data_IF_925186785375
#
_entry.id   IF_925186785375
#
_cell.length_a   1.000
_cell.length_b   1.000
_cell.length_c   1.000
_cell.angle_alpha   90.00
_cell.angle_beta   90.00
_cell.angle_gamma   90.00
#
_symmetry.space_group_name_H-M   'P 1'
#
loop_
_entity.id
_entity.type
_entity.pdbx_description
1 polymer ?
#
# COMPACT_ATOMS: atom_id res chain seq x y z
N UNK A 1 19.36 10.06 -21.65
CA UNK A 1 17.71 9.91 -21.45
C UNK A 1 17.57 9.78 -20.69
N UNK A 2 16.58 10.23 -19.55
CA UNK A 2 16.15 10.07 -18.61
C UNK A 2 14.61 9.19 -18.98
N UNK A 3 14.37 7.83 -18.49
CA UNK A 3 13.60 7.13 -18.25
C UNK A 3 12.58 7.40 -17.38
N UNK A 4 11.25 7.49 -16.98
CA UNK A 4 9.87 8.18 -16.36
C UNK A 4 9.31 7.11 -17.03
N UNK A 5 8.76 6.37 -15.45
CA UNK A 5 7.31 5.28 -15.08
C UNK A 5 6.57 5.76 -14.66
N UNK A 6 4.70 6.39 -15.02
CA UNK A 6 3.64 6.89 -14.66
C UNK A 6 3.10 5.88 -14.42
N UNK A 7 2.27 5.39 -13.02
CA UNK A 7 1.41 4.70 -12.64
C UNK A 7 0.03 5.21 -12.05
N UNK A 8 -1.06 5.16 -12.29
CA UNK A 8 -2.11 5.66 -12.36
C UNK A 8 -3.12 4.34 -11.99
N UNK A 9 -4.02 4.14 -10.54
CA UNK A 9 -4.47 3.63 -10.35
C UNK A 9 -6.29 4.11 -10.19
N UNK A 10 -7.18 3.34 -10.88
CA UNK A 10 -8.45 4.17 -11.84
C UNK A 10 -9.68 3.79 -11.07
N UNK A 11 -9.67 2.96 -9.84
CA UNK A 11 -10.41 2.07 -9.04
C UNK A 11 -10.74 2.60 -7.98
N UNK A 12 -10.05 3.43 -8.05
CA UNK A 12 -10.17 4.84 -6.28
C UNK A 12 -11.28 5.80 -6.86
N UNK A 13 -12.60 5.59 -6.36
CA UNK A 13 -13.61 6.59 -6.62
C UNK A 13 -13.12 7.87 -5.73
N UNK A 14 -13.67 9.21 -6.60
CA UNK A 14 -13.35 10.48 -5.54
C UNK A 14 -13.47 10.87 -4.48
N UNK A 15 -14.82 10.29 -3.89
CA UNK A 15 -14.89 11.06 -2.92
C UNK A 15 -15.00 9.69 -1.86
N UNK A 16 -14.26 8.27 -1.63
CA UNK A 16 -14.23 7.18 -0.87
C UNK A 16 -13.57 6.60 -1.24
N UNK A 17 -12.67 5.98 -0.10
CA UNK A 17 -11.73 4.09 -0.61
C UNK A 17 -12.67 3.47 -1.23
N UNK A 18 -11.73 2.53 -2.07
CA UNK A 18 -12.91 1.73 -2.56
C UNK A 18 -13.56 1.11 -2.04
N UNK A 19 -14.67 1.06 -2.67
CA UNK A 19 -16.08 0.44 -2.18
C UNK A 19 -15.74 -1.00 -1.61
N UNK A 20 -15.32 -1.31 -0.41
CA UNK A 20 -15.32 -2.84 -0.60
C UNK A 20 -16.65 -2.96 0.99
N UNK A 21 -17.49 -2.79 0.12
CA UNK A 21 -18.90 -3.10 0.63
C UNK A 21 -19.22 -4.92 0.76
N UNK A 22 -18.38 -5.83 0.53
CA UNK A 22 -18.66 -7.03 0.46
C UNK A 22 -17.08 -7.58 1.64
N UNK A 23 -17.38 -8.07 3.01
CA UNK A 23 -16.01 -8.43 3.33
C UNK A 23 -15.75 -9.80 2.87
N UNK A 24 -16.83 -10.72 1.91
CA UNK A 24 -16.26 -11.93 1.23
C UNK A 24 -15.78 -11.70 -0.27
N UNK A 25 -15.97 -10.52 -0.50
CA UNK A 25 -15.25 -10.13 -1.81
C UNK A 25 -14.21 -9.14 -2.29
N UNK A 26 -12.91 -10.32 -2.32
CA UNK A 26 -11.19 -9.69 -2.13
C UNK A 26 -11.14 -9.11 -3.42
N UNK A 27 -11.83 -8.47 -4.53
CA UNK A 27 -11.48 -8.70 -6.13
C UNK A 27 -11.03 -7.33 -5.98
N UNK A 28 -11.35 -6.23 -5.61
CA UNK A 28 -10.82 -4.56 -5.08
C UNK A 28 -9.32 -4.54 -4.83
N UNK A 29 -9.60 -5.54 -3.49
CA UNK A 29 -8.31 -5.73 -2.48
C UNK A 29 -7.07 -6.34 -3.74
N UNK A 30 -7.35 -7.46 -4.57
CA UNK A 30 -6.45 -8.16 -5.66
C UNK A 30 -6.16 -7.04 -6.32
N UNK A 31 -7.05 -6.42 -7.02
CA UNK A 31 -6.72 -5.58 -7.96
C UNK A 31 -5.43 -4.29 -7.26
N UNK A 32 -5.88 -3.77 -6.05
CA UNK A 32 -4.75 -2.55 -5.29
C UNK A 32 -3.84 -3.40 -5.33
N UNK A 33 -3.45 -4.84 -4.40
CA UNK A 33 -2.45 -5.44 -4.17
C UNK A 33 -1.69 -5.73 -5.76
N UNK A 34 -2.41 -6.06 -7.08
CA UNK A 34 -1.44 -6.03 -8.03
C UNK A 34 -0.68 -4.97 -8.47
N UNK A 35 -1.73 -3.38 -8.29
CA UNK A 35 -1.36 -2.18 -8.50
C UNK A 35 0.21 -1.99 -8.03
N UNK A 36 0.12 -2.11 -6.32
CA UNK A 36 1.16 -2.13 -6.03
C UNK A 36 2.78 -3.44 -6.22
N UNK A 37 2.35 -4.52 -6.44
CA UNK A 37 3.22 -5.75 -6.78
C UNK A 37 4.33 -4.88 -8.09
N UNK A 38 2.75 -4.34 -9.20
CA UNK A 38 3.65 -3.77 -10.48
C UNK A 38 4.31 -2.60 -9.87
N UNK A 39 3.78 -1.45 -9.46
CA UNK A 39 5.26 -0.53 -9.03
C UNK A 39 6.62 -1.12 -8.46
N UNK A 40 6.12 -1.90 -6.84
CA UNK A 40 7.64 -2.62 -6.69
C UNK A 40 8.32 -3.70 -7.33
N UNK A 41 7.97 -4.15 -8.38
CA UNK A 41 8.69 -4.88 -9.44
C UNK A 41 9.28 -3.91 -11.06
N UNK A 42 8.52 -2.77 -11.15
CA UNK A 42 8.92 -1.73 -11.65
C UNK A 42 9.84 -0.89 -11.53
N UNK A 43 10.13 -0.99 -10.40
CA UNK A 43 10.92 -0.41 -9.32
C UNK A 43 12.63 -0.73 -10.02
N UNK A 44 13.16 0.26 -10.62
CA UNK A 44 14.39 -0.18 -11.77
C UNK A 44 15.60 -0.34 -10.65
N UNK A 45 15.35 0.34 -9.32
CA UNK A 45 16.42 -0.04 -8.23
C UNK A 45 16.16 -0.67 -6.63
N UNK A 46 16.13 -2.34 -6.66
CA UNK A 46 15.62 -2.65 -5.64
C UNK A 46 16.90 -2.26 -4.41
N UNK A 47 15.74 -1.75 -3.67
CA UNK A 47 16.00 -1.45 -2.06
C UNK A 47 17.11 -0.08 -2.08
N UNK A 48 17.74 0.24 -3.05
CA UNK A 48 19.16 1.02 -3.07
C UNK A 48 18.33 2.91 -2.63
N UNK A 49 18.98 2.92 -1.33
CA UNK A 49 18.74 4.16 -0.56
C UNK A 49 19.23 5.54 -1.39
N UNK A 50 19.82 5.95 -2.08
CA UNK A 50 20.72 6.48 -2.86
C UNK A 50 19.67 6.78 -4.19
N UNK A 51 18.94 6.42 -3.97
CA UNK A 51 17.86 7.12 -5.60
C UNK A 51 16.82 8.30 -5.22
N UNK A 52 16.22 8.48 -6.34
CA UNK A 52 15.54 9.66 -6.09
C UNK A 52 13.79 9.13 -5.68
N UNK A 53 13.59 9.86 -5.04
CA UNK A 53 12.03 9.52 -4.17
C UNK A 53 11.21 9.47 -5.26
N UNK A 54 10.05 8.21 -4.69
CA UNK A 54 8.84 7.90 -5.87
C UNK A 54 7.82 9.41 -5.15
N UNK A 55 7.29 10.01 -6.34
CA UNK A 55 6.32 10.89 -6.35
C UNK A 55 4.90 10.28 -6.42
N UNK A 56 4.09 10.36 -5.35
CA UNK A 56 2.53 9.84 -4.73
C UNK A 56 2.39 10.61 -4.77
N UNK A 57 0.53 11.25 -5.81
CA UNK A 57 0.06 12.60 -5.82
C UNK A 57 -1.41 11.71 -5.71
N UNK A 58 -2.45 12.94 -5.49
CA UNK A 58 -3.39 12.85 -5.44
C UNK A 58 -4.57 13.91 -6.11
N UNK A 59 -5.26 14.40 -5.53
CA UNK A 59 -6.07 15.53 -5.63
C UNK A 59 -5.46 16.58 -4.57
N UNK A 60 -5.76 16.77 -3.46
CA UNK A 60 -5.03 17.22 -2.28
C UNK A 60 -3.50 16.69 -1.83
N UNK A 61 -3.10 15.23 -2.41
CA UNK A 61 -1.84 15.06 -2.36
C UNK A 61 -1.81 14.67 -0.71
N UNK A 62 -3.17 14.11 0.53
CA UNK A 62 -2.93 14.05 2.04
C UNK A 62 -4.07 12.70 1.75
N UNK A 63 -5.24 12.71 1.36
CA UNK A 63 -6.05 11.23 1.52
C UNK A 63 -5.48 9.45 1.19
N UNK A 64 -5.73 9.84 -0.16
CA UNK A 64 -5.09 8.76 -0.82
C UNK A 64 -4.01 8.34 -0.81
N UNK A 65 -2.64 9.83 -1.29
CA UNK A 65 -1.64 9.57 -1.15
C UNK A 65 -0.96 9.16 0.11
N UNK A 66 -2.14 9.34 1.74
CA UNK A 66 -1.12 8.89 2.76
C UNK A 66 -1.76 7.47 2.78
N UNK A 67 -2.93 6.82 2.38
CA UNK A 67 -3.25 5.15 2.36
C UNK A 67 -2.23 4.96 1.55
N UNK A 68 -1.97 5.16 0.70
CA UNK A 68 -0.94 4.49 -0.68
C UNK A 68 0.23 4.46 0.24
N UNK A 69 0.93 5.17 0.82
CA UNK A 69 2.13 5.63 1.46
C UNK A 69 2.21 4.60 2.51
N UNK A 70 0.98 4.61 3.47
CA UNK A 70 1.09 3.90 4.90
C UNK A 70 0.90 2.27 4.36
N UNK A 71 0.27 2.07 3.06
CA UNK A 71 0.33 0.91 2.57
C UNK A 71 1.92 0.11 2.18
N UNK A 72 2.45 0.83 0.69
CA UNK A 72 4.01 0.28 0.31
C UNK A 72 4.85 0.65 1.55
N UNK A 73 5.11 1.37 2.59
CA UNK A 73 6.35 1.05 3.76
C UNK A 73 5.67 -0.45 4.22
N UNK A 74 4.32 -0.73 4.77
CA UNK A 74 3.90 -1.88 5.42
C UNK A 74 4.63 -2.80 4.35
N UNK A 75 4.22 -3.13 3.09
CA UNK A 75 3.92 -4.19 2.29
C UNK A 75 5.66 -4.02 2.45
N UNK A 76 6.51 -3.18 2.13
CA UNK A 76 7.75 -2.99 1.71
C UNK A 76 8.79 -3.94 3.06
N UNK A 77 7.93 -3.46 4.21
CA UNK A 77 8.65 -4.15 5.53
C UNK A 77 8.22 -5.75 5.71
N UNK A 78 6.76 -5.63 5.30
CA UNK A 78 6.77 -7.75 5.25
C UNK A 78 7.44 -8.14 4.16
N UNK A 79 7.82 -7.58 2.73
CA UNK A 79 8.34 -8.24 2.01
C UNK A 79 9.99 -8.48 2.66
N UNK A 80 10.30 -7.83 3.17
CA UNK A 80 12.02 -7.26 3.37
C UNK A 80 12.54 -8.19 4.86
N UNK A 81 11.66 -7.65 5.61
CA UNK A 81 11.63 -8.01 7.04
C UNK A 81 11.54 -9.42 7.63
N UNK A 82 10.00 -9.94 6.45
CA UNK A 82 9.63 -11.35 7.12
C UNK A 82 8.38 -11.20 7.53
N UNK A 83 7.26 -12.17 7.98
CA UNK A 83 6.12 -12.12 8.96
C UNK A 83 6.23 -11.78 10.05
N UNK A 84 7.18 -11.75 10.97
CA UNK A 84 7.34 -11.77 12.01
C UNK A 84 7.59 -10.63 12.79
N UNK A 85 7.33 -9.38 11.84
CA UNK A 85 7.47 -8.04 12.33
C UNK A 85 6.40 -7.35 13.20
N UNK A 86 6.68 -6.66 14.05
CA UNK A 86 5.71 -5.72 14.41
C UNK A 86 5.08 -4.62 14.49
N UNK A 87 4.13 -4.45 13.53
CA UNK A 87 3.72 -3.52 12.34
C UNK A 87 2.33 -2.76 13.98
N UNK A 88 2.54 -1.56 13.54
CA UNK A 88 1.66 -0.49 14.52
C UNK A 88 1.20 0.49 13.31
N UNK A 89 0.11 0.75 12.71
CA UNK A 89 -0.46 1.19 11.93
C UNK A 89 -0.57 2.96 12.66
N UNK A 90 -1.37 2.95 13.39
CA UNK A 90 -1.25 4.16 14.33
C UNK A 90 -0.65 5.17 14.40
N UNK A 91 0.98 4.23 15.38
CA UNK A 91 2.58 4.96 15.39
C UNK A 91 2.86 5.54 13.71
N UNK A 92 2.98 4.60 13.05
CA UNK A 92 3.18 5.17 11.64
C UNK A 92 2.42 5.85 10.89
N UNK A 93 1.24 6.11 10.54
CA UNK A 93 0.11 6.87 10.32
C UNK A 93 0.70 8.64 10.88
N UNK A 94 0.78 8.46 12.65
CA UNK A 94 1.25 9.45 13.36
C UNK A 94 2.62 9.77 12.60
N UNK A 95 3.36 9.34 12.18
CA UNK A 95 5.11 9.69 11.67
C UNK A 95 4.45 10.40 10.31
N UNK A 96 3.93 9.61 9.65
CA UNK A 96 3.97 10.09 8.04
C UNK A 96 3.29 11.19 8.31
N UNK A 97 2.17 11.51 9.05
CA UNK A 97 1.47 13.02 9.37
C UNK A 97 2.23 14.31 9.99
N UNK A 98 3.70 13.66 10.80
CA UNK A 98 4.27 14.53 11.18
C UNK A 98 5.35 15.35 10.04
N UNK A 99 5.86 14.80 8.61
CA UNK A 99 6.22 14.82 7.27
C UNK A 99 5.11 15.18 6.49
N UNK A 100 3.98 15.18 6.29
CA UNK A 100 2.60 16.06 5.72
C UNK A 100 1.66 15.71 6.39
N UNK A 101 0.89 17.08 7.13
CA UNK A 101 0.06 17.16 7.90
C UNK A 101 -1.01 16.45 7.29
N UNK A 102 -2.12 16.21 7.66
CA UNK A 102 -3.20 15.44 6.89
C UNK A 102 -3.51 14.24 6.20
N UNK A 103 -2.60 13.54 6.11
CA UNK A 103 -2.38 12.20 5.64
C UNK A 103 -3.52 11.09 6.11
N UNK A 104 -3.93 10.69 4.98
CA UNK A 104 -5.56 9.69 5.64
C UNK A 104 -6.52 10.21 5.97
N UNK A 105 -7.30 11.09 5.67
CA UNK A 105 -8.37 11.86 5.75
C UNK A 105 -9.38 11.29 5.89
N UNK A 106 -10.01 10.23 6.00
CA UNK A 106 -10.92 9.52 6.29
C UNK A 106 -10.98 8.01 7.20
N UNK A 107 -11.61 7.51 7.97
CA UNK A 107 -12.21 6.46 9.06
C UNK A 107 -11.80 5.28 8.01
N UNK A 108 -12.70 5.53 6.50
CA UNK A 108 -12.53 4.42 5.51
C UNK A 108 -11.02 4.12 4.98
N UNK A 109 -10.52 5.27 4.64
CA UNK A 109 -9.26 5.37 4.12
C UNK A 109 -8.19 4.53 5.28
N UNK A 110 -8.05 4.79 6.43
CA UNK A 110 -7.67 3.63 7.49
C UNK A 110 -8.16 2.47 7.82
N UNK A 111 -9.20 2.17 7.51
CA UNK A 111 -9.62 1.32 7.35
C UNK A 111 -9.49 0.32 6.26
N UNK A 112 -8.90 0.97 4.91
CA UNK A 112 -8.50 0.40 3.64
C UNK A 112 -7.43 -0.06 3.92
N UNK A 113 -6.38 0.30 4.79
CA UNK A 113 -5.36 0.21 5.44
C UNK A 113 -5.01 -1.07 5.75
N UNK A 114 -5.60 -1.47 6.45
CA UNK A 114 -5.69 -2.86 7.71
C UNK A 114 -6.51 -3.85 6.75
N UNK A 115 -7.16 -3.51 6.12
CA UNK A 115 -7.98 -4.98 5.12
C UNK A 115 -6.64 -5.33 4.23
N UNK A 116 -6.14 -4.22 3.42
CA UNK A 116 -4.90 -4.08 2.49
C UNK A 116 -3.74 -5.31 3.29
N UNK A 117 -3.75 -5.02 4.30
CA UNK A 117 -2.11 -5.64 5.23
C UNK A 117 -2.84 -6.86 5.44
N UNK A 118 -4.17 -6.96 6.24
CA UNK A 118 -4.92 -8.44 6.34
C UNK A 118 -4.80 -9.07 5.56
N UNK A 119 -5.19 -9.27 4.17
CA UNK A 119 -5.39 -10.06 2.91
C UNK A 119 -3.93 -10.56 2.12
N UNK A 120 -3.49 -9.53 2.66
CA UNK A 120 -1.59 -9.43 1.91
C UNK A 120 -1.04 -10.37 2.58
N UNK A 121 -1.16 -10.79 3.93
CA UNK A 121 -0.76 -11.34 5.11
C UNK A 121 -1.34 -12.95 4.73
N UNK A 122 -2.76 -12.96 4.46
CA UNK A 122 -3.39 -14.06 4.44
C UNK A 122 -3.14 -15.05 3.23
N UNK A 123 -2.65 -14.06 2.00
CA UNK A 123 -2.17 -14.66 0.70
C UNK A 123 -0.69 -15.21 0.84
N UNK A 124 0.22 -14.61 1.65
CA UNK A 124 1.36 -15.11 2.02
C UNK A 124 1.00 -16.28 2.09
N UNK A 125 0.29 -16.14 3.86
CA UNK A 125 0.70 -17.79 4.74
C UNK A 125 0.23 -18.87 3.49
N UNK A 126 -1.10 -18.64 3.10
CA UNK A 126 -1.82 -20.09 2.01
C UNK A 126 -0.48 -20.21 1.01
N UNK A 127 0.14 -19.33 0.72
CA UNK A 127 1.38 -19.87 -0.58
C UNK A 127 2.44 -20.24 0.16
N UNK A 128 2.39 -20.30 1.15
CA UNK A 128 3.68 -21.25 1.89
C UNK A 128 3.13 -22.71 2.08
N UNK A 129 1.90 -22.73 3.01
CA UNK A 129 1.26 -24.03 3.19
C UNK A 129 0.90 -24.88 2.03
N UNK A 130 0.63 -24.22 0.77
CA UNK A 130 1.18 -25.20 -0.63
C UNK A 130 2.17 -25.44 -1.30
N UNK A 131 3.31 -24.73 -1.11
CA UNK A 131 4.99 -24.71 -1.36
C UNK A 131 5.57 -26.22 -0.41
N UNK A 132 4.75 -26.34 0.81
CA UNK A 132 5.26 -27.80 1.40
C UNK A 132 4.80 -28.62 1.19
N UNK A 133 3.48 -29.07 0.24
CA UNK A 133 2.85 -29.99 -0.02
C UNK A 133 3.61 -30.60 -1.41
#
# INVERSE_FOLDING_TARGET
TWEIFHWQYLAWGDHDAPLITNQRDNTQLNVLLDFFERIYRSSPLGNDMNTSPMIVHCSAGIGRSGATITIDIILNRIRTEGLDIEIDIPNLVKYIRSQRSGLVQTERQYELIYRVIEYFVEKLLHSSDNSNK
#
